data_IF_543057147949
#
_entry.id   IF_543057147949
#
_cell.length_a   1.000
_cell.length_b   1.000
_cell.length_c   1.000
_cell.angle_alpha   90.00
_cell.angle_beta   90.00
_cell.angle_gamma   90.00
#
_symmetry.space_group_name_H-M   'P 1'
#
loop_
_entity.id
_entity.type
_entity.pdbx_description
1 polymer ?
#
# COMPACT_ATOMS: atom_id res chain seq x y z
N UNK A 1 -23.05 29.29 -4.89
CA UNK A 1 -23.22 30.97 -5.22
C UNK A 1 -21.87 31.73 -5.37
N UNK A 2 -20.92 31.24 -4.32
CA UNK A 2 -19.96 32.46 -4.81
C UNK A 2 -19.09 32.75 -6.30
N UNK A 3 -19.05 31.66 -7.17
CA UNK A 3 -18.58 32.25 -8.35
C UNK A 3 -19.09 32.66 -9.38
N UNK A 4 -20.33 32.59 -9.45
CA UNK A 4 -21.52 33.56 -10.13
C UNK A 4 -20.95 34.99 -9.84
N UNK A 5 -21.17 35.47 -8.64
CA UNK A 5 -20.84 36.60 -8.15
C UNK A 5 -19.40 37.21 -8.09
N UNK A 6 -18.09 36.21 -8.18
CA UNK A 6 -16.82 36.50 -8.26
C UNK A 6 -16.91 37.05 -9.92
N UNK A 7 -17.77 36.87 -11.16
CA UNK A 7 -17.84 37.10 -12.32
C UNK A 7 -18.54 38.26 -12.72
N UNK A 8 -20.01 38.42 -12.08
CA UNK A 8 -20.90 38.96 -12.87
C UNK A 8 -20.80 40.17 -11.50
N UNK A 9 -20.57 40.17 -9.98
CA UNK A 9 -20.77 41.14 -8.87
C UNK A 9 -19.96 42.69 -9.59
N UNK A 10 -20.33 43.65 -8.52
CA UNK A 10 -19.16 45.12 -8.61
C UNK A 10 -18.43 44.41 -7.76
N UNK A 11 -16.95 45.61 -7.48
CA UNK A 11 -15.65 45.14 -7.09
C UNK A 11 -15.69 45.27 -5.33
N UNK A 12 -16.68 45.67 -4.56
CA UNK A 12 -16.93 45.15 -3.36
C UNK A 12 -17.00 43.41 -3.23
N UNK A 13 -18.64 43.11 -4.05
CA UNK A 13 -19.43 41.72 -4.27
C UNK A 13 -17.95 40.59 -4.59
N UNK A 14 -17.43 41.09 -5.96
CA UNK A 14 -16.13 40.29 -6.08
C UNK A 14 -14.85 39.86 -4.82
N UNK A 15 -14.50 40.94 -4.14
CA UNK A 15 -13.54 41.10 -2.71
C UNK A 15 -14.35 39.94 -2.42
N UNK A 16 -15.34 40.40 -1.87
CA UNK A 16 -16.00 39.30 -0.99
C UNK A 16 -16.43 38.01 -1.32
N UNK A 17 -16.62 37.68 -2.35
CA UNK A 17 -16.11 36.58 -3.21
C UNK A 17 -15.53 35.72 -3.28
N UNK A 18 -14.33 36.45 -3.20
CA UNK A 18 -12.56 35.79 -3.11
C UNK A 18 -12.68 35.46 -2.05
N UNK A 19 -12.44 36.54 -1.01
CA UNK A 19 -12.60 36.16 0.55
C UNK A 19 -13.27 34.67 1.15
N UNK A 20 -14.50 34.45 0.57
CA UNK A 20 -15.21 33.53 0.96
C UNK A 20 -14.78 32.01 0.38
N UNK A 21 -14.27 32.06 -1.21
CA UNK A 21 -13.62 31.09 -1.61
C UNK A 21 -12.20 30.40 -1.21
N UNK A 22 -11.45 31.96 -0.81
CA UNK A 22 -10.44 31.61 -0.01
C UNK A 22 -10.33 30.31 1.05
N UNK A 23 -11.19 30.95 2.19
CA UNK A 23 -11.55 30.72 2.99
C UNK A 23 -11.97 29.06 3.06
N UNK A 24 -12.91 28.77 1.95
CA UNK A 24 -13.00 27.45 1.79
C UNK A 24 -11.96 26.87 1.48
N UNK A 25 -10.97 27.15 0.24
CA UNK A 25 -9.58 26.73 0.33
C UNK A 25 -8.52 26.16 0.88
N UNK A 26 -8.65 27.19 2.05
CA UNK A 26 -7.90 26.98 3.09
C UNK A 26 -7.76 25.83 3.43
N UNK A 27 -8.71 24.72 4.33
CA UNK A 27 -9.00 23.45 4.76
C UNK A 27 -7.89 22.76 3.11
N UNK A 28 -8.21 22.19 2.62
CA UNK A 28 -8.00 21.33 1.26
C UNK A 28 -6.66 21.74 1.12
N UNK A 29 -6.48 23.28 0.91
CA UNK A 29 -4.82 23.74 0.21
C UNK A 29 -3.99 22.92 1.53
N UNK A 30 -4.15 23.13 3.11
CA UNK A 30 -3.65 22.53 3.98
C UNK A 30 -3.53 21.28 3.90
N UNK A 31 -4.16 20.38 3.92
CA UNK A 31 -4.20 19.01 3.54
C UNK A 31 -3.02 19.02 2.55
N UNK A 32 -3.20 19.34 1.30
CA UNK A 32 -2.82 19.32 0.30
C UNK A 32 -1.10 19.20 -0.03
N UNK A 33 -1.07 20.89 1.07
CA UNK A 33 0.51 20.97 0.96
C UNK A 33 1.21 20.06 2.33
N UNK A 34 0.48 19.40 3.01
CA UNK A 34 1.10 18.83 4.26
C UNK A 34 1.37 17.05 3.42
N UNK A 35 0.44 16.76 2.83
CA UNK A 35 0.62 15.87 2.50
C UNK A 35 1.95 15.51 1.02
N UNK A 36 2.17 16.59 0.47
CA UNK A 36 3.08 16.89 -0.60
C UNK A 36 4.56 17.01 0.15
N UNK A 37 4.45 17.83 1.12
CA UNK A 37 5.49 17.84 2.18
C UNK A 37 6.22 16.83 2.52
N UNK A 38 4.78 15.77 2.95
CA UNK A 38 5.55 14.59 3.62
C UNK A 38 5.80 13.71 2.86
N UNK A 39 5.12 13.86 1.21
CA UNK A 39 5.60 12.87 -0.02
C UNK A 39 7.04 12.60 -0.32
N UNK A 40 7.30 14.24 -0.49
CA UNK A 40 8.72 14.83 -0.51
C UNK A 40 9.61 14.25 0.38
N UNK A 41 9.50 14.22 1.47
CA UNK A 41 10.15 13.88 2.64
C UNK A 41 10.48 12.30 2.21
N UNK A 42 9.31 11.56 1.92
CA UNK A 42 9.65 10.10 1.99
C UNK A 42 9.70 9.86 0.84
N UNK A 43 10.05 10.46 -0.67
CA UNK A 43 10.11 9.99 -1.85
C UNK A 43 10.61 8.68 -2.17
N UNK A 44 12.08 8.24 -1.54
CA UNK A 44 12.41 6.90 -1.96
C UNK A 44 10.85 5.75 -1.26
N UNK A 45 10.61 6.01 -0.44
CA UNK A 45 9.37 4.90 0.46
C UNK A 45 8.33 5.02 -0.97
N UNK A 46 7.84 6.37 -0.89
CA UNK A 46 7.02 6.15 -1.84
C UNK A 46 7.15 6.14 -3.63
N UNK A 47 7.92 6.06 -3.36
CA UNK A 47 8.22 5.33 -5.14
C UNK A 47 8.53 4.45 -4.93
N UNK A 48 9.18 3.19 -4.05
CA UNK A 48 8.94 1.98 -3.61
C UNK A 48 7.81 1.29 -3.93
N UNK A 49 6.75 2.03 -3.28
CA UNK A 49 5.34 1.64 -2.69
C UNK A 49 4.60 1.41 -4.45
N UNK A 50 5.15 2.51 -4.95
CA UNK A 50 4.31 2.50 -6.05
C UNK A 50 4.73 1.87 -7.52
N UNK A 51 6.31 1.65 -6.99
CA UNK A 51 7.39 0.45 -7.99
C UNK A 51 6.40 -0.83 -8.01
N UNK A 52 6.30 -0.97 -6.51
CA UNK A 52 5.36 -2.73 -6.73
C UNK A 52 4.12 -2.57 -7.12
N UNK A 53 3.56 -1.24 -6.79
CA UNK A 53 1.85 -1.30 -7.44
C UNK A 53 2.47 -1.27 -8.61
N UNK A 54 3.18 -0.90 -9.09
CA UNK A 54 3.53 -0.87 -11.32
C UNK A 54 3.42 -2.12 -11.31
N UNK A 55 4.82 -2.90 -10.83
CA UNK A 55 4.81 -4.18 -11.09
C UNK A 55 3.69 -5.21 -10.63
N UNK A 56 3.05 -5.68 -9.67
CA UNK A 56 2.18 -6.23 -9.27
C UNK A 56 0.70 -6.06 -10.39
N UNK A 57 0.26 -4.89 -10.99
CA UNK A 57 -0.24 -4.15 -11.81
C UNK A 57 0.23 -4.70 -13.13
N UNK A 58 1.06 -4.79 -13.68
CA UNK A 58 1.67 -5.14 -15.14
C UNK A 58 1.07 -6.54 -15.04
N UNK A 59 1.89 -7.35 -13.83
CA UNK A 59 2.10 -8.75 -14.07
C UNK A 59 0.63 -9.53 -13.74
N UNK A 60 0.00 -9.12 -13.10
CA UNK A 60 -1.45 -9.20 -12.66
C UNK A 60 -2.15 -9.29 -14.37
N UNK A 61 -2.26 -7.96 -15.13
CA UNK A 61 -2.69 -7.68 -16.30
C UNK A 61 -2.36 -8.53 -17.06
N UNK A 62 -0.97 -9.10 -17.75
CA UNK A 62 -0.63 -10.01 -18.60
C UNK A 62 -1.33 -11.38 -18.21
N UNK A 63 -1.31 -11.58 -16.68
CA UNK A 63 -1.91 -12.77 -15.89
C UNK A 63 -3.24 -13.19 -16.30
N UNK A 64 -4.45 -11.92 -16.06
CA UNK A 64 -5.41 -12.13 -16.42
C UNK A 64 -5.55 -12.47 -17.75
N UNK A 65 -5.08 -11.40 -18.94
CA UNK A 65 -4.99 -10.84 -20.24
C UNK A 65 -4.90 -12.83 -21.12
N UNK A 66 -3.53 -13.15 -20.48
CA UNK A 66 -3.20 -14.38 -21.49
C UNK A 66 -3.05 -15.66 -20.98
N UNK A 67 -3.24 -15.73 -19.49
CA UNK A 67 -3.89 -16.92 -18.24
C UNK A 67 -5.06 -17.37 -18.65
N UNK A 68 -5.63 -16.45 -17.55
CA UNK A 68 -7.19 -16.90 -17.28
C UNK A 68 -8.13 -16.28 -18.60
N UNK A 69 -7.91 -15.49 -19.25
CA UNK A 69 -8.65 -15.15 -20.19
C UNK A 69 -9.83 -13.83 -19.74
N UNK A 70 -9.80 -13.72 -18.87
CA UNK A 70 -10.94 -12.77 -18.45
C UNK A 70 -10.54 -11.53 -17.90
N UNK A 71 -9.74 -10.80 -18.70
CA UNK A 71 -9.27 -9.21 -18.77
C UNK A 71 -10.39 -8.70 -19.01
N UNK A 72 -10.42 -7.21 -18.36
CA UNK A 72 -11.62 -6.57 -18.78
C UNK A 72 -10.88 -4.99 -18.21
N UNK A 73 -10.56 -3.98 -18.93
CA UNK A 73 -10.64 -2.21 -18.28
C UNK A 73 -10.95 -2.36 -17.24
N UNK A 74 -12.27 -2.48 -17.06
CA UNK A 74 -13.42 -1.95 -15.83
C UNK A 74 -12.48 -2.78 -14.62
N UNK A 75 -12.55 -3.92 -14.62
CA UNK A 75 -12.19 -4.82 -13.67
C UNK A 75 -10.46 -4.63 -13.31
N UNK A 76 -9.88 -3.86 -14.16
CA UNK A 76 -8.19 -3.91 -13.86
C UNK A 76 -8.05 -2.55 -13.40
N UNK A 77 -8.65 -1.62 -13.78
CA UNK A 77 -8.88 0.23 -13.27
C UNK A 77 -9.35 0.46 -11.88
N UNK A 78 -10.08 -0.89 -11.22
CA UNK A 78 -10.62 -1.22 -9.84
C UNK A 78 -9.62 -1.70 -9.04
N UNK A 79 -8.94 -2.72 -9.89
CA UNK A 79 -8.28 -3.40 -8.76
C UNK A 79 -6.76 -2.46 -8.53
N UNK A 80 -6.56 -1.61 -9.53
CA UNK A 80 -5.23 -0.64 -9.44
C UNK A 80 -5.97 0.56 -8.58
N UNK A 81 -6.91 0.77 -8.44
CA UNK A 81 -7.54 1.77 -7.51
C UNK A 81 -7.54 1.31 -5.88
N UNK A 82 -8.00 0.28 -6.10
CA UNK A 82 -8.14 -0.81 -4.68
C UNK A 82 -6.67 -0.61 -3.98
N UNK A 83 -5.72 -1.42 -4.68
CA UNK A 83 -4.11 -1.67 -4.36
C UNK A 83 -3.99 0.15 -4.01
N UNK A 84 -3.80 1.48 -4.95
CA UNK A 84 -3.39 2.65 -4.45
C UNK A 84 -4.23 2.93 -3.23
N UNK A 85 -5.38 3.27 -3.12
CA UNK A 85 -6.41 3.25 -1.81
C UNK A 85 -6.02 2.58 -0.38
N UNK A 86 -5.70 1.11 -0.47
CA UNK A 86 -5.25 0.55 0.45
C UNK A 86 -3.95 1.12 0.94
N UNK A 87 -3.25 1.21 0.19
CA UNK A 87 -1.38 1.62 0.81
C UNK A 87 -1.60 2.89 1.29
N UNK A 88 -2.37 4.01 0.39
CA UNK A 88 -2.85 5.56 0.90
C UNK A 88 -3.49 5.56 2.44
N UNK A 89 -4.21 4.62 2.33
CA UNK A 89 -5.06 4.79 3.95
C UNK A 89 -4.10 3.64 5.15
N UNK A 90 -3.34 2.68 4.65
CA UNK A 90 -2.42 2.44 5.40
C UNK A 90 -1.67 2.92 5.41
N UNK A 91 -0.62 3.43 5.10
CA UNK A 91 0.55 4.39 5.23
C UNK A 91 0.00 5.63 6.36
N UNK A 92 -1.16 5.68 6.39
CA UNK A 92 -1.84 7.42 7.12
C UNK A 92 -1.73 6.64 8.22
N UNK A 93 -2.80 5.60 8.34
CA UNK A 93 -3.04 4.95 9.31
C UNK A 93 -1.72 4.50 10.63
N UNK A 94 -0.42 3.97 9.58
CA UNK A 94 0.81 3.39 10.30
C UNK A 94 1.50 4.80 10.90
N UNK A 95 1.21 5.95 10.06
CA UNK A 95 1.89 7.46 10.27
C UNK A 95 1.55 7.97 11.73
N UNK A 96 -0.03 7.74 11.84
CA UNK A 96 -0.64 8.20 13.18
C UNK A 96 -0.20 7.46 14.62
N UNK A 97 -0.08 6.12 13.77
CA UNK A 97 0.45 4.71 14.81
C UNK A 97 1.83 5.45 15.49
N UNK A 98 2.63 5.39 14.65
CA UNK A 98 4.39 5.95 14.90
C UNK A 98 4.78 7.75 15.59
N UNK A 99 3.39 8.52 14.86
CA UNK A 99 3.78 9.79 15.71
C UNK A 99 3.55 9.75 16.87
N UNK A 100 2.24 8.65 17.61
CA UNK A 100 2.23 8.65 19.00
C UNK A 100 3.83 8.41 20.22
N UNK A 101 4.51 8.03 19.62
CA UNK A 101 6.18 7.78 20.45
C UNK A 101 7.05 8.49 19.91
N UNK A 102 6.34 9.94 19.04
CA UNK A 102 7.59 10.37 18.31
C UNK A 102 8.75 10.91 19.73
N UNK A 103 8.61 11.00 20.56
CA UNK A 103 9.54 11.39 21.87
C UNK A 103 10.39 10.13 21.76
N UNK A 104 10.45 9.01 21.39
CA UNK A 104 11.28 8.08 22.29
C UNK A 104 11.50 7.43 20.66
N UNK A 105 12.70 8.34 20.01
CA UNK A 105 13.49 8.49 19.04
C UNK A 105 13.87 6.91 18.75
N UNK A 106 14.08 5.74 19.55
CA UNK A 106 14.42 4.41 19.03
C UNK A 106 13.33 3.76 18.65
N UNK A 107 12.09 3.90 19.40
CA UNK A 107 10.45 2.86 19.31
C UNK A 107 10.26 3.85 17.87
N UNK A 108 10.26 5.00 17.74
CA UNK A 108 9.47 5.86 16.56
C UNK A 108 10.41 5.45 15.32
N UNK A 109 12.13 5.26 15.44
CA UNK A 109 12.68 4.77 14.33
C UNK A 109 12.20 3.50 13.82
N UNK A 110 12.26 2.14 14.77
CA UNK A 110 12.08 0.83 14.40
C UNK A 110 10.84 0.80 14.02
N UNK A 111 9.60 1.38 14.66
CA UNK A 111 8.19 1.11 14.50
C UNK A 111 7.57 1.88 13.13
N UNK A 112 8.16 3.03 12.65
CA UNK A 112 8.89 3.55 11.51
C UNK A 112 9.10 2.79 9.96
N UNK A 113 10.05 1.91 10.37
CA UNK A 113 10.94 1.26 9.90
C UNK A 113 9.31 -0.18 9.21
N UNK A 114 9.56 -0.84 10.09
CA UNK A 114 8.19 -1.64 10.51
C UNK A 114 7.22 -1.61 9.70
N UNK A 115 6.54 -0.45 10.21
CA UNK A 115 5.32 -0.47 9.19
C UNK A 115 5.14 -0.11 7.99
N UNK A 116 6.31 1.13 7.84
CA UNK A 116 6.78 1.17 6.07
C UNK A 116 6.88 -0.05 5.20
N UNK A 117 7.46 -1.22 5.78
CA UNK A 117 7.85 -2.55 5.13
C UNK A 117 6.30 -2.87 5.32
N UNK A 118 5.84 -3.38 6.18
CA UNK A 118 4.09 -4.05 6.15
C UNK A 118 3.53 -3.48 4.95
N UNK A 119 3.41 -2.08 4.49
CA UNK A 119 2.54 -1.34 3.32
C UNK A 119 3.42 -1.58 2.34
N UNK A 120 4.58 -1.81 1.92
CA UNK A 120 5.12 -2.21 1.15
C UNK A 120 5.03 -3.93 0.56
N UNK A 121 4.95 -4.55 1.46
CA UNK A 121 4.71 -6.03 1.62
C UNK A 121 3.55 -6.51 0.89
N UNK A 122 2.36 -5.26 1.10
CA UNK A 122 1.09 -6.06 0.70
C UNK A 122 1.48 -5.91 -0.57
N UNK A 123 1.52 -4.27 -1.91
CA UNK A 123 1.66 -4.49 -3.18
C UNK A 123 2.86 -5.53 -3.79
N UNK A 124 3.96 -6.10 -2.51
CA UNK A 124 4.80 -6.72 -3.16
C UNK A 124 4.81 -8.07 -3.23
N UNK A 125 3.96 -8.58 -2.37
CA UNK A 125 3.29 -10.07 -1.60
C UNK A 125 2.16 -10.70 -3.34
N UNK A 126 1.50 -9.18 -3.33
CA UNK A 126 0.62 -9.45 -4.87
C UNK A 126 1.31 -9.61 -5.87
N UNK A 127 2.27 -8.74 -5.75
CA UNK A 127 3.07 -9.17 -7.40
C UNK A 127 3.90 -10.64 -7.26
N UNK A 128 4.28 -10.85 -6.09
CA UNK A 128 4.79 -12.10 -6.37
C UNK A 128 3.63 -13.54 -6.66
N UNK A 129 2.87 -13.14 -6.13
CA UNK A 129 1.72 -14.29 -5.83
C UNK A 129 1.33 -14.44 -7.87
N UNK A 130 1.35 -13.02 -8.61
CA UNK A 130 1.27 -12.84 -9.60
C UNK A 130 2.10 -13.49 -10.60
N UNK A 131 3.27 -13.26 -10.35
CA UNK A 131 4.14 -14.21 -10.88
C UNK A 131 4.84 -15.70 -10.92
N UNK A 132 4.37 -16.00 -9.69
CA UNK A 132 4.42 -17.25 -9.17
C UNK A 132 3.47 -17.66 -10.10
N UNK A 133 2.38 -17.42 -10.45
CA UNK A 133 1.32 -18.41 -11.03
C UNK A 133 1.98 -17.96 -12.34
N UNK A 134 1.95 -16.83 -13.27
CA UNK A 134 2.75 -16.78 -14.79
C UNK A 134 4.34 -18.00 -14.60
N UNK A 135 4.68 -17.67 -13.85
CA UNK A 135 5.71 -18.61 -14.06
C UNK A 135 5.38 -20.61 -13.29
N UNK A 136 4.34 -20.44 -13.44
CA UNK A 136 4.11 -21.75 -12.78
C UNK A 136 4.62 -22.04 -11.32
N UNK A 137 4.91 -21.21 -10.57
CA UNK A 137 5.35 -21.64 -9.26
C UNK A 137 7.02 -21.68 -9.82
N UNK A 138 7.98 -21.84 -10.48
CA UNK A 138 9.02 -21.38 -10.49
C UNK A 138 9.84 -19.98 -9.75
N UNK A 139 8.96 -18.99 -9.56
CA UNK A 139 9.46 -17.93 -9.26
C UNK A 139 8.33 -17.13 -8.40
N UNK A 140 8.13 -16.60 -7.08
CA UNK A 140 8.92 -17.03 -5.92
C UNK A 140 8.09 -18.70 -5.80
N UNK A 141 8.81 -19.54 -5.31
CA UNK A 141 7.96 -21.02 -5.48
C UNK A 141 7.05 -21.42 -4.92
N UNK A 142 6.09 -22.14 -5.06
CA UNK A 142 5.24 -22.37 -4.42
C UNK A 142 5.09 -22.85 -3.40
N UNK A 143 6.11 -23.30 -2.99
CA UNK A 143 6.13 -23.96 -1.43
C UNK A 143 5.99 -22.65 -0.26
N UNK A 144 7.24 -21.47 -0.94
CA UNK A 144 7.59 -20.19 -0.11
C UNK A 144 6.20 -19.51 -0.05
N UNK A 145 5.17 -19.44 -1.09
CA UNK A 145 3.93 -18.93 -0.89
C UNK A 145 3.09 -19.54 -0.20
N UNK A 146 2.96 -20.86 -0.23
CA UNK A 146 2.17 -21.36 0.60
C UNK A 146 2.54 -21.85 1.80
N UNK A 147 3.34 -21.11 2.11
CA UNK A 147 3.96 -20.67 4.21
C UNK A 147 3.55 -19.76 4.06
N UNK A 148 3.81 -18.36 3.21
CA UNK A 148 3.60 -17.10 3.72
C UNK A 148 1.82 -17.42 3.64
N UNK A 149 1.37 -17.56 2.95
CA UNK A 149 -0.22 -17.74 3.25
C UNK A 149 -1.13 -18.53 4.02
N UNK A 150 -0.11 -19.29 5.21
CA UNK A 150 -0.10 -20.72 6.22
C UNK A 150 0.14 -19.84 7.39
N UNK A 151 1.17 -18.87 7.19
CA UNK A 151 1.09 -17.80 8.45
C UNK A 151 0.53 -16.78 8.41
N UNK A 152 0.23 -16.11 7.00
CA UNK A 152 -1.05 -15.13 7.15
C UNK A 152 -2.34 -15.18 7.90
N UNK A 153 -2.82 -16.66 7.47
CA UNK A 153 -4.19 -17.10 8.09
C UNK A 153 -4.19 -17.82 9.43
N UNK A 154 -3.11 -18.43 10.31
CA UNK A 154 -2.99 -19.05 11.32
C UNK A 154 -1.64 -18.01 12.40
N UNK A 155 -0.99 -17.44 11.93
CA UNK A 155 0.42 -17.00 12.77
C UNK A 155 1.36 -17.64 13.13
N UNK A 156 1.03 -18.90 12.56
CA UNK A 156 2.03 -19.72 13.31
C UNK A 156 3.36 -20.01 12.51
N UNK A 157 4.23 -20.01 13.17
CA UNK A 157 5.72 -19.69 12.69
C UNK A 157 6.09 -21.45 12.14
N UNK A 158 5.59 -22.27 13.28
CA UNK A 158 5.72 -24.23 13.15
C UNK A 158 5.91 -24.18 11.44
N UNK A 159 5.21 -23.56 10.34
CA UNK A 159 5.45 -23.50 9.16
C UNK A 159 6.66 -23.55 8.65
N UNK A 160 7.42 -22.23 9.35
CA UNK A 160 8.59 -22.19 8.76
C UNK A 160 9.96 -22.87 9.48
N UNK A 161 9.33 -23.80 10.27
CA UNK A 161 10.85 -24.71 10.76
C UNK A 161 10.46 -25.85 9.78
N UNK A 162 11.83 -26.09 9.58
CA UNK A 162 12.17 -27.92 9.01
C UNK A 162 11.85 -28.31 9.68
N UNK A 163 10.87 -29.87 9.57
CA UNK A 163 10.83 -30.82 10.05
C UNK A 163 11.61 -31.50 10.58
N UNK A 164 11.86 -31.45 11.85
CA UNK A 164 13.25 -32.34 12.65
C UNK A 164 12.53 -33.91 11.88
N UNK A 165 13.82 -34.70 11.32
CA UNK A 165 13.55 -36.47 11.47
C UNK A 165 12.83 -36.50 12.78
N UNK A 166 12.01 -36.91 13.02
CA UNK A 166 11.79 -38.04 14.46
C UNK A 166 12.83 -39.26 14.19
N UNK A 167 13.86 -39.07 15.56
CA UNK A 167 14.75 -39.70 15.80
C UNK A 167 13.77 -41.10 16.07
N UNK A 168 13.45 -42.03 15.51
CA UNK A 168 12.80 -43.46 15.72
C UNK A 168 14.09 -43.87 16.61
N UNK A 169 14.13 -44.08 17.64
CA UNK A 169 14.85 -44.34 18.83
C UNK A 169 13.83 -45.97 18.99
N UNK A 170 14.64 -46.82 17.80
CA UNK A 170 13.95 -47.80 17.94
C UNK A 170 14.94 -48.93 19.20
N UNK A 171 14.43 -48.93 20.47
CA UNK A 171 14.72 -49.28 21.55
C UNK A 171 14.74 -50.91 20.76
N UNK A 172 15.96 -51.59 20.26
CA UNK A 172 15.60 -52.46 20.76
C UNK A 172 16.26 -53.69 22.16
N UNK A 173 15.07 -53.64 22.41
CA UNK A 173 15.04 -55.00 23.71
C UNK A 173 14.13 -56.16 23.44
#
# INVERSE_FOLDING_TARGET
MSFYWLHKGGILIKLWSTVKLAIVAVIPTFVIINITGWTISNRDYVAGVLICIAVDHIVGSIYHAFRVKDFTFKKNAIGLLTKLSLCVVAAILFEVIYLVVKEASLIYDYLKMVTRLIVVLYPAGSAFMNISALTNGRFPPLGWISKLNAFNKDLDLNNFRDKQPDTQENIIE
#
